data_IF_457645126916
#
_entry.id   IF_457645126916
#
_cell.length_a   1.000
_cell.length_b   1.000
_cell.length_c   1.000
_cell.angle_alpha   90.00
_cell.angle_beta   90.00
_cell.angle_gamma   90.00
#
_symmetry.space_group_name_H-M   'P 1'
#
loop_
_entity.id
_entity.type
_entity.pdbx_description
1 polymer ?
#
# COMPACT_ATOMS: atom_id res chain seq x y z
N UNK A 1 -17.24 -21.71 6.12
CA UNK A 1 -16.72 -21.40 6.22
C UNK A 1 -15.30 -20.90 6.26
N UNK A 2 -14.60 -20.88 5.95
CA UNK A 2 -13.19 -19.76 5.94
C UNK A 2 -13.35 -19.26 4.88
N UNK A 3 -13.66 -18.95 3.95
CA UNK A 3 -13.29 -18.00 3.20
C UNK A 3 -13.84 -16.83 2.86
N UNK A 4 -14.78 -16.82 3.95
CA UNK A 4 -15.15 -15.57 4.36
C UNK A 4 -13.98 -14.97 5.18
N UNK A 5 -12.88 -15.43 5.74
CA UNK A 5 -12.10 -14.79 6.04
C UNK A 5 -11.06 -14.19 5.17
N UNK A 6 -10.55 -15.38 4.20
CA UNK A 6 -9.22 -14.36 3.60
C UNK A 6 -10.13 -13.40 2.25
N UNK A 7 -11.29 -13.24 2.12
CA UNK A 7 -11.56 -12.42 0.99
C UNK A 7 -11.80 -11.39 2.19
N UNK A 8 -11.30 -11.11 2.98
CA UNK A 8 -11.44 -10.05 3.88
C UNK A 8 -9.53 -9.35 4.47
N UNK A 9 -9.00 -9.63 3.29
CA UNK A 9 -7.57 -9.21 3.66
C UNK A 9 -7.57 -7.76 3.80
N UNK A 10 -6.85 -7.58 4.69
CA UNK A 10 -6.33 -5.83 5.25
C UNK A 10 -5.72 -5.48 3.93
N UNK A 11 -6.15 -4.01 3.56
CA UNK A 11 -5.66 -3.68 2.48
C UNK A 11 -3.74 -3.11 2.90
N UNK A 12 -4.12 -3.08 4.05
CA UNK A 12 -2.44 -2.29 4.64
C UNK A 12 -1.68 -3.97 4.56
N UNK A 13 -1.63 -5.22 4.44
CA UNK A 13 -0.88 -5.98 4.06
C UNK A 13 -1.14 -5.90 2.93
N UNK A 14 -2.00 -6.07 2.29
CA UNK A 14 -1.49 -6.20 1.29
C UNK A 14 -0.43 -5.27 0.26
N UNK A 15 -0.84 -3.92 0.94
CA UNK A 15 0.11 -2.44 0.59
C UNK A 15 1.78 -2.97 0.87
N UNK A 16 1.91 -3.96 2.12
CA UNK A 16 3.45 -4.20 2.56
C UNK A 16 3.61 -5.60 1.78
N UNK A 17 2.98 -6.35 1.57
CA UNK A 17 3.42 -7.36 0.48
C UNK A 17 3.83 -6.85 -1.02
N UNK A 18 3.23 -5.93 -1.40
CA UNK A 18 3.25 -5.40 -2.94
C UNK A 18 4.36 -4.65 -2.90
N UNK A 19 4.86 -4.03 -1.81
CA UNK A 19 6.27 -2.87 -1.50
C UNK A 19 7.32 -3.98 -1.13
N UNK A 20 6.89 -5.01 -0.55
CA UNK A 20 8.09 -6.07 -0.57
C UNK A 20 8.54 -6.71 -1.47
N UNK A 21 7.48 -7.32 -2.36
CA UNK A 21 7.80 -7.88 -3.69
C UNK A 21 8.58 -6.93 -4.24
N UNK A 22 8.01 -5.83 -4.79
CA UNK A 22 8.35 -5.36 -6.29
C UNK A 22 9.29 -4.06 -5.86
N UNK A 23 9.08 -3.40 -4.37
CA UNK A 23 10.23 -2.51 -4.12
C UNK A 23 9.30 -1.28 -4.52
N UNK A 24 9.89 -0.30 -4.79
CA UNK A 24 9.18 1.12 -4.20
C UNK A 24 8.20 1.28 -5.59
N UNK A 25 7.43 2.07 -5.89
CA UNK A 25 6.84 2.05 -6.62
C UNK A 25 5.41 3.49 -6.10
N UNK A 26 4.57 3.92 -7.69
CA UNK A 26 4.10 5.22 -7.28
C UNK A 26 2.90 4.89 -6.71
N UNK A 27 1.98 5.68 -6.47
CA UNK A 27 0.87 5.40 -5.80
C UNK A 27 0.21 4.47 -7.23
N UNK A 28 0.20 5.25 -8.13
CA UNK A 28 -0.96 5.04 -9.37
C UNK A 28 -0.35 3.58 -9.67
N UNK A 29 0.76 3.12 -9.96
CA UNK A 29 1.16 1.56 -10.03
C UNK A 29 1.10 0.63 -8.86
N UNK A 30 1.01 1.45 -7.52
CA UNK A 30 0.34 0.27 -6.62
C UNK A 30 -1.31 0.34 -6.49
N UNK A 31 -1.75 1.16 -6.87
CA UNK A 31 -3.41 0.95 -6.82
C UNK A 31 -3.77 -0.24 -7.99
N UNK A 32 -3.06 -0.46 -9.33
CA UNK A 32 -2.82 -0.86 -10.15
C UNK A 32 -2.76 -2.25 -9.79
N UNK A 33 -2.23 -2.23 -9.15
CA UNK A 33 -1.44 -3.53 -8.60
C UNK A 33 -2.80 -4.27 -7.51
N UNK A 34 -2.79 -3.05 -6.72
CA UNK A 34 -3.99 -3.92 -5.64
C UNK A 34 -5.17 -3.83 -5.89
N UNK A 35 -5.73 -3.60 -7.10
CA UNK A 35 -6.88 -3.30 -7.88
C UNK A 35 -7.23 -5.10 -8.23
N UNK A 36 -6.06 -6.06 -8.19
CA UNK A 36 -6.34 -7.04 -8.72
C UNK A 36 -7.01 -8.15 -7.55
N UNK A 37 -7.12 -7.43 -6.51
CA UNK A 37 -7.29 -8.25 -5.32
C UNK A 37 -8.35 -7.52 -4.25
N UNK A 38 -8.32 -6.17 -4.64
CA UNK A 38 -9.01 -5.12 -3.74
C UNK A 38 -10.08 -4.48 -4.85
N UNK A 39 -10.92 -4.93 -5.63
CA UNK A 39 -11.69 -4.57 -7.27
C UNK A 39 -12.16 -3.20 -6.48
N UNK A 40 -12.88 -2.93 -5.41
CA UNK A 40 -13.71 -1.93 -5.63
C UNK A 40 -12.31 -0.55 -4.79
N UNK A 41 -11.18 -1.42 -4.67
CA UNK A 41 -10.01 0.11 -4.17
C UNK A 41 -10.45 1.68 -5.46
N UNK A 42 -10.34 2.28 -4.76
CA UNK A 42 -10.02 4.08 -5.05
C UNK A 42 -8.67 4.63 -4.83
N UNK A 43 -8.40 5.82 -5.37
CA UNK A 43 -7.10 6.56 -4.83
C UNK A 43 -7.76 7.27 -3.22
N UNK A 44 -8.85 7.67 -2.90
CA UNK A 44 -9.47 8.19 -2.12
C UNK A 44 -8.82 6.87 -0.77
N UNK A 45 -9.27 5.88 -0.91
CA UNK A 45 -9.26 5.05 0.46
C UNK A 45 -7.76 4.46 -0.06
N UNK A 46 -7.15 4.06 -0.91
CA UNK A 46 -5.85 3.93 -0.99
C UNK A 46 -4.92 4.98 -0.56
N UNK A 47 -5.38 6.03 -0.44
CA UNK A 47 -4.45 7.76 0.13
C UNK A 47 -4.38 7.57 1.32
N UNK A 48 -5.39 7.11 1.86
CA UNK A 48 -5.93 7.48 3.43
C UNK A 48 -4.95 6.00 4.10
N UNK A 49 -5.45 5.14 3.90
CA UNK A 49 -4.31 3.51 4.05
C UNK A 49 -3.13 4.15 4.20
N UNK A 50 -2.74 4.74 3.02
CA UNK A 50 -0.92 5.46 3.20
C UNK A 50 -0.63 6.12 4.19
N UNK A 51 -1.83 7.33 4.34
CA UNK A 51 -1.43 7.83 5.39
C UNK A 51 -1.43 7.29 6.75
N UNK A 52 -2.30 6.53 6.89
CA UNK A 52 -2.49 5.96 8.19
C UNK A 52 -0.86 5.03 8.20
N UNK A 53 -0.84 4.09 7.62
CA UNK A 53 0.68 3.66 7.67
C UNK A 53 1.84 4.59 7.67
N UNK A 54 1.77 6.13 7.22
CA UNK A 54 3.23 6.92 7.06
C UNK A 54 3.26 7.18 8.79
N UNK A 55 2.08 7.36 8.99
CA UNK A 55 2.11 8.27 10.43
C UNK A 55 2.59 6.77 11.43
N UNK A 56 2.53 5.62 11.04
CA UNK A 56 2.55 4.29 11.66
C UNK A 56 4.13 4.29 11.97
N UNK A 57 5.05 4.62 10.67
CA UNK A 57 6.26 4.29 10.00
C UNK A 57 6.27 3.03 9.67
N UNK A 58 5.40 3.08 8.75
CA UNK A 58 5.52 1.75 8.04
C UNK A 58 5.98 1.74 6.41
N UNK A 59 5.09 2.99 6.13
CA UNK A 59 6.06 3.60 4.42
C UNK A 59 6.22 4.97 4.69
N UNK A 60 6.87 4.86 3.56
CA UNK A 60 7.42 6.48 3.26
C UNK A 60 6.83 6.51 2.49
N UNK A 61 6.39 7.91 1.75
CA UNK A 61 5.68 8.75 0.84
C UNK A 61 6.62 9.86 0.27
N UNK A 62 6.88 9.84 -0.68
CA UNK A 62 7.46 11.13 -1.46
C UNK A 62 6.97 11.92 -2.22
N UNK A 63 6.94 13.04 -2.68
CA UNK A 63 6.39 13.44 -4.06
C UNK A 63 7.23 13.28 -5.07
N UNK A 64 6.84 12.95 -6.33
CA UNK A 64 7.97 13.01 -7.36
C UNK A 64 7.63 14.11 -7.92
N UNK A 65 6.54 14.31 -8.95
CA UNK A 65 6.27 15.68 -9.68
C UNK A 65 5.06 15.54 -9.87
N UNK A 66 4.61 16.63 -10.51
CA UNK A 66 2.88 16.70 -10.91
C UNK A 66 2.47 15.62 -10.52
N UNK A 67 1.86 15.23 -8.55
CA UNK A 67 0.97 14.77 -8.39
C UNK A 67 1.32 13.50 -8.34
N UNK A 68 2.72 13.25 -8.83
CA UNK A 68 3.07 11.58 -8.33
C UNK A 68 3.61 11.60 -7.18
N UNK A 69 3.21 10.02 -6.43
CA UNK A 69 3.86 10.09 -5.32
C UNK A 69 4.80 9.19 -5.03
N UNK A 70 5.65 8.22 -4.69
CA UNK A 70 6.37 7.53 -4.55
C UNK A 70 6.40 6.27 -3.02
N UNK A 71 5.75 5.49 -3.18
CA UNK A 71 5.31 4.64 -1.76
C UNK A 71 6.43 4.17 -1.69
N UNK A 72 6.85 3.99 -0.60
CA UNK A 72 8.26 2.84 -0.11
C UNK A 72 8.11 2.45 1.10
N UNK A 73 8.98 0.66 1.04
CA UNK A 73 8.29 0.66 2.54
C UNK A 73 9.62 0.92 3.51
N UNK A 74 9.23 0.98 4.55
CA UNK A 74 10.12 1.55 5.94
C UNK A 74 10.60 0.08 6.23
N UNK A 75 12.16 0.21 6.04
CA UNK A 75 12.76 -1.06 6.60
C UNK A 75 13.39 -0.72 8.25
N UNK A 76 12.99 -1.19 9.25
CA UNK A 76 13.33 -0.95 10.71
C UNK A 76 14.29 -1.87 10.47
N UNK A 77 15.47 -1.60 11.12
CA UNK A 77 16.40 -2.41 11.33
C UNK A 77 16.59 -3.08 12.64
N UNK A 78 16.02 -4.05 12.95
CA UNK A 78 15.72 -4.08 14.51
C UNK A 78 17.12 -4.71 15.28
N UNK A 79 17.46 -3.94 15.95
CA UNK A 79 18.59 -4.45 16.31
C UNK A 79 18.56 -5.09 17.18
#
# INVERSE_FOLDING_TARGET
MAEKTWKSRPLDLSIVEALDKKGPMTDAELLDLLKETHQDLGFGMLNQTLLKMEVLGKVYVSSLTKGKRRVELVKRREV
#
